data_IF_194325127800
#
_entry.id   IF_194325127800
#
_cell.length_a   1.000
_cell.length_b   1.000
_cell.length_c   1.000
_cell.angle_alpha   90.00
_cell.angle_beta   90.00
_cell.angle_gamma   90.00
#
_symmetry.space_group_name_H-M   'P 1'
#
loop_
_entity.id
_entity.type
_entity.pdbx_description
1 polymer ?
#
# COMPACT_ATOMS: atom_id res chain seq x y z
N UNK A 1 33.35 -0.08 2.83
CA UNK A 1 32.47 0.98 2.21
C UNK A 1 31.00 -0.19 2.04
N UNK A 2 30.20 0.07 2.87
CA UNK A 2 28.47 0.00 2.36
C UNK A 2 27.88 0.28 1.40
N UNK A 3 28.06 -0.11 0.18
CA UNK A 3 27.06 0.01 -0.93
C UNK A 3 25.87 0.77 -0.63
N UNK A 4 25.37 1.77 -0.72
CA UNK A 4 23.78 2.88 -0.57
C UNK A 4 23.48 2.89 -1.48
N UNK A 5 22.50 1.56 -2.06
CA UNK A 5 22.27 2.11 -3.42
C UNK A 5 20.96 2.53 -3.14
N UNK A 6 20.89 3.38 -4.02
CA UNK A 6 19.35 4.58 -4.35
C UNK A 6 18.14 3.53 -4.53
N UNK A 7 17.10 2.96 -3.60
CA UNK A 7 15.83 2.30 -4.08
C UNK A 7 14.82 3.22 -5.24
N UNK A 8 14.33 2.64 -5.89
CA UNK A 8 13.08 3.51 -6.68
C UNK A 8 12.09 3.84 -6.22
N UNK A 9 12.14 3.11 -5.03
CA UNK A 9 10.39 3.76 -3.98
C UNK A 9 10.75 3.14 -2.68
N UNK A 10 10.02 3.26 -1.52
CA UNK A 10 9.76 3.24 -0.28
C UNK A 10 8.57 2.36 0.26
N UNK A 11 8.27 1.19 0.69
CA UNK A 11 7.67 0.88 1.15
C UNK A 11 7.79 0.86 2.73
N UNK A 12 6.82 1.89 3.40
CA UNK A 12 6.94 1.94 4.79
C UNK A 12 6.22 0.36 5.80
N UNK A 13 7.30 -0.35 6.31
CA UNK A 13 7.51 -1.31 7.61
C UNK A 13 6.41 -1.17 8.56
N UNK A 14 6.24 -0.28 9.17
CA UNK A 14 5.28 -0.06 10.04
C UNK A 14 3.74 0.90 9.86
N UNK A 15 3.23 0.05 9.66
CA UNK A 15 1.46 1.15 9.60
C UNK A 15 0.67 1.23 10.35
N UNK A 16 0.14 1.92 10.57
CA UNK A 16 -1.13 2.18 11.24
C UNK A 16 -2.03 2.63 10.97
N UNK A 17 -2.53 3.27 9.74
CA UNK A 17 -3.81 3.14 9.01
C UNK A 17 -3.86 2.49 7.65
N UNK A 18 -2.98 2.87 7.00
CA UNK A 18 -2.77 1.60 5.43
C UNK A 18 -1.53 1.76 4.99
N UNK A 19 -1.43 0.38 4.32
CA UNK A 19 0.04 0.21 3.80
C UNK A 19 0.67 1.58 2.90
N UNK A 20 1.65 2.05 2.97
CA UNK A 20 2.43 3.35 1.80
C UNK A 20 3.21 2.99 1.01
N UNK A 21 2.90 3.09 -0.39
CA UNK A 21 4.49 2.66 -1.58
C UNK A 21 4.36 4.24 -2.13
N UNK A 22 5.89 4.73 -1.66
CA UNK A 22 6.05 5.59 -2.53
C UNK A 22 7.36 6.08 -3.53
N UNK A 23 7.23 6.57 -4.62
CA UNK A 23 8.23 6.63 -5.54
C UNK A 23 8.93 7.78 -4.92
N UNK A 24 10.66 6.74 -5.10
CA UNK A 24 11.50 7.57 -4.90
C UNK A 24 11.98 8.97 -6.09
N UNK A 25 11.73 10.16 -6.11
CA UNK A 25 11.83 10.86 -7.58
C UNK A 25 13.34 11.85 -6.60
N UNK A 26 13.78 11.23 -5.75
CA UNK A 26 14.94 12.73 -5.32
C UNK A 26 15.99 11.48 -5.22
N UNK A 27 16.66 10.56 -5.38
CA UNK A 27 17.56 10.07 -5.05
C UNK A 27 18.22 9.76 -3.62
N UNK A 28 17.20 9.66 -2.89
CA UNK A 28 17.01 9.65 -1.08
C UNK A 28 17.43 8.15 -1.14
N UNK A 29 17.98 8.25 0.20
CA UNK A 29 18.11 6.45 0.68
C UNK A 29 17.46 6.45 2.21
N UNK A 30 17.12 5.52 2.63
CA UNK A 30 16.42 5.42 4.13
C UNK A 30 17.28 4.41 4.70
N UNK A 31 16.63 4.66 5.96
CA UNK A 31 17.39 3.86 7.31
C UNK A 31 16.52 2.00 7.15
N UNK A 32 16.76 1.61 8.20
CA UNK A 32 15.96 -0.26 8.14
C UNK A 32 14.53 -0.18 8.64
N UNK A 33 14.01 0.95 8.97
CA UNK A 33 12.52 1.20 9.20
C UNK A 33 11.96 1.76 8.11
N UNK A 34 12.23 1.45 6.99
CA UNK A 34 11.35 1.53 5.57
C UNK A 34 12.39 0.41 4.84
N UNK A 35 11.45 0.18 4.33
CA UNK A 35 11.38 -1.24 2.85
C UNK A 35 12.31 -0.24 1.91
N UNK A 36 13.16 -0.58 1.22
CA UNK A 36 14.40 0.12 0.09
C UNK A 36 13.62 -1.36 -1.00
N UNK A 37 12.94 -0.93 -2.01
CA UNK A 37 12.12 -1.44 -3.39
C UNK A 37 13.19 -0.83 -4.61
N UNK A 38 13.55 -1.99 -5.38
CA UNK A 38 13.71 -1.71 -6.52
C UNK A 38 12.42 -2.83 -7.33
N UNK A 39 12.17 -2.29 -8.51
CA UNK A 39 11.36 -2.33 -9.70
C UNK A 39 12.23 -3.54 -10.28
N UNK A 40 11.80 -4.19 -11.12
CA UNK A 40 11.95 -5.37 -11.96
C UNK A 40 12.09 -4.16 -13.46
N UNK A 41 13.02 -4.39 -14.35
CA UNK A 41 12.30 -3.49 -15.57
C UNK A 41 11.69 -3.26 -16.69
N UNK A 42 10.52 -4.60 -16.15
CA UNK A 42 9.19 -4.73 -16.76
C UNK A 42 8.23 -3.99 -16.20
N UNK A 43 8.51 -3.20 -15.02
CA UNK A 43 7.51 -2.74 -13.79
C UNK A 43 7.62 -0.68 -14.20
N UNK A 44 7.00 -0.56 -14.43
CA UNK A 44 6.70 1.31 -14.32
C UNK A 44 6.47 1.72 -13.20
N UNK A 45 7.38 2.41 -12.46
CA UNK A 45 7.26 2.71 -10.74
C UNK A 45 5.95 3.83 -10.57
N UNK A 46 6.03 4.50 -11.49
CA UNK A 46 4.38 5.53 -11.18
C UNK A 46 3.28 4.19 -11.12
N UNK A 47 3.12 3.71 -12.08
CA UNK A 47 1.74 2.71 -12.33
C UNK A 47 1.92 1.29 -11.09
N UNK A 48 2.82 1.23 -10.79
CA UNK A 48 3.16 0.30 -9.42
C UNK A 48 2.48 1.37 -8.14
N UNK A 49 3.06 2.29 -7.85
CA UNK A 49 2.98 3.04 -6.59
C UNK A 49 1.04 2.95 -6.91
N UNK A 50 0.58 3.60 -8.32
CA UNK A 50 -0.99 3.73 -8.08
C UNK A 50 -1.53 2.44 -7.88
N UNK A 51 -1.32 0.80 -8.59
CA UNK A 51 -1.59 0.18 -8.36
C UNK A 51 -1.56 -0.36 -6.92
N UNK A 52 -0.48 -0.09 -6.08
CA UNK A 52 -0.31 -0.89 -4.89
C UNK A 52 -1.61 0.29 -3.90
N UNK A 53 -2.18 1.13 -4.32
CA UNK A 53 -3.08 1.68 -3.43
C UNK A 53 -4.86 0.92 -3.05
N UNK A 54 -5.24 -0.17 -3.54
CA UNK A 54 -6.01 -0.81 -3.61
C UNK A 54 -6.67 -1.86 -2.48
N UNK A 55 -7.93 -1.85 -2.16
CA UNK A 55 -8.61 -2.65 -1.49
C UNK A 55 -8.18 -4.14 -1.01
N UNK A 56 -7.81 -4.51 -2.67
CA UNK A 56 -7.12 -5.84 -2.56
C UNK A 56 -5.38 -6.21 -1.32
N UNK A 57 -4.57 -5.13 -1.99
CA UNK A 57 -3.40 -5.18 -1.16
C UNK A 57 -3.76 -4.76 0.37
N UNK A 58 -4.12 -3.61 0.36
CA UNK A 58 -4.89 -3.73 1.94
C UNK A 58 -5.14 -4.57 2.65
N UNK A 59 -6.35 -5.29 2.22
CA UNK A 59 -6.78 -6.34 3.04
C UNK A 59 -5.89 -7.30 2.93
N UNK A 60 -4.51 -7.73 2.08
CA UNK A 60 -3.49 -8.66 2.47
C UNK A 60 -2.65 -8.37 2.85
N UNK A 61 -2.79 -6.81 3.29
CA UNK A 61 -1.75 -6.17 4.05
C UNK A 61 -1.48 -6.85 5.75
N UNK A 62 -2.87 -6.18 5.66
CA UNK A 62 -3.14 -6.80 7.28
C UNK A 62 -3.63 -8.51 7.58
N UNK A 63 -3.96 -9.11 6.65
CA UNK A 63 -3.74 -10.44 6.68
C UNK A 63 -2.07 -11.19 6.70
N UNK A 64 -1.26 -10.50 6.08
CA UNK A 64 -0.34 -10.88 6.15
C UNK A 64 1.49 -10.68 7.40
N UNK A 65 0.63 -9.40 7.38
CA UNK A 65 1.16 -8.39 8.46
C UNK A 65 1.38 -9.24 10.01
N UNK A 66 2.08 -8.49 10.62
CA UNK A 66 2.37 -8.62 12.10
C UNK A 66 1.84 -7.81 12.84
N UNK A 67 0.69 -8.23 14.13
CA UNK A 67 0.16 -7.38 14.46
C UNK A 67 0.88 -7.09 15.92
N UNK A 68 1.47 -6.15 16.09
CA UNK A 68 2.25 -5.78 17.62
C UNK A 68 1.85 -4.68 18.82
N UNK A 69 1.95 -4.58 19.30
CA UNK A 69 1.30 -3.94 20.63
C UNK A 69 1.16 -1.80 20.19
N UNK A 70 0.01 -1.39 20.85
CA UNK A 70 -0.06 -0.52 20.15
C UNK A 70 -0.88 -0.07 19.26
N UNK A 71 -1.03 -0.92 18.40
CA UNK A 71 -2.25 -0.73 17.43
C UNK A 71 -1.56 -0.95 15.56
N UNK A 72 -0.12 -1.11 15.51
CA UNK A 72 1.08 -0.92 14.85
C UNK A 72 0.95 -2.29 13.88
N UNK A 73 0.36 -2.35 12.63
CA UNK A 73 1.11 -3.58 11.71
C UNK A 73 2.56 -3.34 11.22
N UNK A 74 3.22 -4.51 11.26
CA UNK A 74 4.74 -4.41 11.06
C UNK A 74 4.60 -5.63 9.22
N UNK A 75 5.20 -4.98 8.35
CA UNK A 75 5.63 -6.46 7.68
C UNK A 75 7.13 -6.42 7.44
N UNK A 76 7.64 -7.47 7.64
CA UNK A 76 8.75 -8.16 7.41
C UNK A 76 8.81 -8.10 5.87
N UNK A 77 10.31 -8.34 5.78
CA UNK A 77 10.80 -8.26 3.84
C UNK A 77 9.93 -9.33 3.28
N UNK A 78 9.72 -10.63 3.92
CA UNK A 78 9.07 -12.06 3.51
C UNK A 78 7.40 -11.17 3.07
N UNK A 79 6.99 -10.79 4.20
CA UNK A 79 5.14 -10.13 4.25
C UNK A 79 5.14 -9.21 3.38
N UNK A 80 5.94 -8.39 3.04
CA UNK A 80 6.38 -7.01 1.83
C UNK A 80 6.10 -7.28 0.67
N UNK A 81 7.40 -8.45 0.10
CA UNK A 81 7.51 -9.08 -0.91
C UNK A 81 6.40 -10.19 -1.43
N UNK A 82 5.77 -10.92 -0.61
CA UNK A 82 4.73 -11.99 -1.02
C UNK A 82 3.58 -11.32 -1.24
N UNK A 83 3.01 -9.35 -0.84
CA UNK A 83 1.92 -8.86 -1.01
C UNK A 83 1.53 -9.20 -2.34
N UNK A 84 -0.05 -9.64 -2.71
CA UNK A 84 -0.53 -9.31 -3.83
C UNK A 84 -0.53 -8.00 -4.03
N UNK A 85 -0.28 -7.12 -5.61
CA UNK A 85 -0.65 -6.23 -5.89
C UNK A 85 -1.01 -6.16 -7.74
N UNK A 86 -2.13 -5.89 -8.13
CA UNK A 86 -2.63 -6.12 -9.20
C UNK A 86 -2.02 -5.00 -10.10
N UNK A 87 -1.24 -4.97 -10.75
CA UNK A 87 -0.18 -4.24 -11.75
C UNK A 87 -0.75 -4.78 -13.06
N UNK A 88 -1.09 -2.73 -13.41
CA UNK A 88 -1.37 -2.51 -14.43
C UNK A 88 -0.58 -1.56 -15.00
N UNK A 89 -0.29 -1.68 -16.54
CA UNK A 89 0.52 -0.50 -16.99
C UNK A 89 0.23 1.11 -17.35
N UNK A 90 -0.24 1.78 -16.54
CA UNK A 90 -1.42 3.02 -17.00
C UNK A 90 -0.52 4.26 -17.17
N UNK A 91 -1.34 5.37 -17.68
CA UNK A 91 -0.68 6.42 -18.31
C UNK A 91 -0.10 7.60 -17.29
N UNK A 92 0.90 7.90 -17.04
CA UNK A 92 1.60 9.17 -15.93
C UNK A 92 -0.01 10.07 -15.18
N UNK A 93 -1.17 10.07 -16.09
CA UNK A 93 -1.77 11.15 -15.27
C UNK A 93 -2.71 10.53 -14.30
N UNK A 94 -2.70 8.68 -14.35
CA UNK A 94 -3.25 8.15 -12.70
C UNK A 94 -2.00 8.60 -11.89
N UNK A 95 -0.40 8.50 -12.04
CA UNK A 95 0.09 9.03 -10.90
C UNK A 95 0.15 10.11 -10.42
N UNK A 96 -0.03 11.16 -11.29
CA UNK A 96 -0.25 12.33 -10.99
C UNK A 96 -1.33 12.96 -9.91
N UNK A 97 -2.70 11.90 -10.40
CA UNK A 97 -4.10 12.23 -9.55
C UNK A 97 -3.91 11.58 -8.19
N UNK A 98 -3.22 9.85 -7.92
CA UNK A 98 -3.30 9.85 -6.41
C UNK A 98 -2.13 11.06 -5.92
N UNK A 99 -1.03 11.03 -6.20
CA UNK A 99 0.25 12.07 -5.77
C UNK A 99 -0.80 13.20 -5.34
N UNK A 100 -1.69 13.83 -6.10
CA UNK A 100 -2.50 14.94 -5.53
C UNK A 100 -3.51 14.88 -5.10
N UNK A 101 -3.97 13.60 -4.40
CA UNK A 101 -4.89 12.82 -3.54
C UNK A 101 -4.45 12.81 -2.36
N UNK A 102 -3.27 12.43 -2.15
CA UNK A 102 -2.26 12.14 -0.70
C UNK A 102 -2.07 13.80 -0.09
N UNK A 103 -1.66 14.54 -1.47
CA UNK A 103 -0.73 15.96 -0.81
C UNK A 103 -2.20 17.01 -0.21
N UNK A 104 -3.52 16.92 -0.90
CA UNK A 104 -4.53 17.33 -0.71
C UNK A 104 -5.47 16.58 0.92
N UNK A 105 -4.44 15.39 1.31
CA UNK A 105 -5.04 14.86 2.93
C UNK A 105 -6.50 13.94 2.54
N UNK A 106 -6.83 13.35 1.36
CA UNK A 106 -7.92 13.14 0.94
C UNK A 106 -7.57 11.87 2.06
N UNK A 107 -8.79 11.07 2.56
CA UNK A 107 -9.08 9.86 2.88
C UNK A 107 -8.76 8.65 2.36
N UNK A 108 -8.08 7.73 3.38
CA UNK A 108 -8.01 6.58 2.84
C UNK A 108 -8.99 5.96 1.62
N UNK A 109 -10.30 6.02 2.04
CA UNK A 109 -11.66 5.44 1.44
C UNK A 109 -11.91 6.46 0.45
N UNK A 110 -11.11 7.44 0.07
CA UNK A 110 -11.83 8.17 -1.26
C UNK A 110 -10.53 7.57 -2.24
N UNK A 111 -9.37 7.66 -2.15
CA UNK A 111 -8.01 7.25 -2.29
C UNK A 111 -8.42 5.96 -3.17
N UNK A 112 -8.91 4.79 -2.06
CA UNK A 112 -9.02 3.23 -2.59
C UNK A 112 -10.09 2.73 -3.26
N UNK A 113 -10.99 4.03 -3.26
CA UNK A 113 -12.61 3.90 -4.29
C UNK A 113 -12.16 4.68 -5.89
N UNK A 114 -11.20 5.20 -5.54
CA UNK A 114 -10.49 5.57 -7.06
C UNK A 114 -10.14 4.42 -7.86
N UNK A 115 -9.25 3.94 -7.12
CA UNK A 115 -8.02 3.17 -7.29
C UNK A 115 -8.79 2.22 -7.70
N UNK A 116 -9.71 1.36 -6.78
CA UNK A 116 -10.60 -0.02 -7.40
C UNK A 116 -11.39 0.57 -8.28
N UNK A 117 -11.80 1.56 -8.52
CA UNK A 117 -12.75 1.23 -9.76
C UNK A 117 -11.60 1.22 -10.78
N UNK A 118 -10.83 1.74 -11.19
CA UNK A 118 -9.81 2.15 -12.00
C UNK A 118 -9.51 0.34 -12.48
N UNK A 119 -9.07 -0.04 -10.91
CA UNK A 119 -7.88 -1.23 -10.94
C UNK A 119 -8.90 -2.51 -11.41
N UNK A 120 -9.63 -2.45 -9.90
CA UNK A 120 -10.07 -4.06 -9.53
C UNK A 120 -11.19 -4.09 -10.26
N UNK A 121 -12.07 -3.09 -10.44
CA UNK A 121 -13.55 -2.72 -11.14
C UNK A 121 -13.08 -2.98 -13.03
N UNK A 122 -12.78 -1.89 -13.43
CA UNK A 122 -12.20 -1.81 -15.37
C UNK A 122 -11.26 -2.37 -15.53
N UNK A 123 -9.85 -2.51 -14.92
CA UNK A 123 -9.36 -3.42 -15.58
C UNK A 123 -9.09 -5.25 -15.51
N UNK A 124 -9.96 -5.43 -14.02
CA UNK A 124 -9.66 -6.90 -13.66
C UNK A 124 -10.90 -7.47 -13.93
N UNK A 125 -11.98 -6.62 -13.62
CA UNK A 125 -13.23 -7.13 -13.97
C UNK A 125 -13.73 -7.56 -12.33
N UNK A 126 -13.56 -7.45 -11.06
CA UNK A 126 -13.96 -7.70 -9.88
C UNK A 126 -15.54 -7.09 -9.99
N UNK A 127 -16.44 -7.87 -9.21
CA UNK A 127 -17.78 -7.14 -8.62
C UNK A 127 -17.23 -6.42 -7.85
N UNK A 128 -18.86 -5.47 -7.87
CA UNK A 128 -18.66 -4.52 -7.21
C UNK A 128 -18.84 -5.31 -5.35
N UNK A 129 -19.61 -6.13 -5.40
CA UNK A 129 -19.63 -7.40 -4.13
C UNK A 129 -18.06 -7.93 -3.97
N UNK A 130 -17.21 -8.48 -4.97
CA UNK A 130 -15.90 -8.85 -4.06
C UNK A 130 -14.98 -7.47 -3.52
N UNK A 131 -15.05 -6.19 -4.83
CA UNK A 131 -14.52 -4.79 -4.33
C UNK A 131 -15.24 -4.67 -2.45
N UNK A 132 -16.21 -4.59 -2.58
CA UNK A 132 -17.09 -4.49 -1.50
C UNK A 132 -16.52 -5.17 -0.01
N UNK A 133 -16.23 -7.01 -0.37
CA UNK A 133 -15.84 -7.55 0.47
C UNK A 133 -14.62 -7.72 1.02
N UNK A 134 -13.88 -7.20 0.06
CA UNK A 134 -12.36 -6.79 0.06
C UNK A 134 -11.87 -5.59 1.05
N UNK A 135 -12.66 -4.61 0.65
CA UNK A 135 -12.96 -3.27 1.79
C UNK A 135 -13.45 -3.58 2.92
N UNK A 136 -14.27 -4.38 3.27
CA UNK A 136 -14.92 -4.72 4.53
C UNK A 136 -13.80 -5.84 5.08
N UNK A 137 -13.12 -6.59 4.85
CA UNK A 137 -11.59 -7.09 5.80
C UNK A 137 -10.83 -6.38 6.19
N UNK A 138 -10.28 -5.36 5.19
CA UNK A 138 -8.90 -4.42 5.65
C UNK A 138 -9.49 -4.12 6.78
N UNK A 139 -11.32 -3.24 6.47
CA UNK A 139 -11.65 -2.17 7.78
C UNK A 139 -11.65 -2.97 9.17
N UNK A 140 -11.89 -4.53 9.04
CA UNK A 140 -12.65 -5.01 10.01
C UNK A 140 -11.32 -5.86 10.90
N UNK A 141 -10.10 -5.83 10.25
CA UNK A 141 -8.95 -6.41 10.29
C UNK A 141 -8.24 -5.51 11.01
N UNK A 142 -8.25 -3.86 10.40
CA UNK A 142 -7.35 -2.38 11.04
C UNK A 142 -8.06 -2.03 12.14
N UNK A 143 -9.21 -1.92 12.39
CA UNK A 143 -10.52 -1.61 13.25
C UNK A 143 -10.09 -2.82 14.43
N UNK A 144 -9.82 -3.98 14.63
CA UNK A 144 -9.56 -4.61 15.57
C UNK A 144 -8.34 -4.69 15.78
N UNK A 145 -7.24 -4.25 14.75
CA UNK A 145 -6.46 -4.11 15.59
C UNK A 145 -5.53 -3.01 16.66
N UNK A 146 -6.30 -1.85 16.12
CA UNK A 146 -6.44 -0.45 16.40
C UNK A 146 -7.09 -0.52 17.59
N UNK A 147 -8.01 -1.07 17.80
CA UNK A 147 -8.93 -1.15 18.76
C UNK A 147 -8.43 -1.70 19.98
N UNK A 148 -7.25 -2.54 20.04
CA UNK A 148 -6.53 -3.52 21.41
C UNK A 148 -6.04 -2.58 21.93
N UNK A 149 -5.43 -1.09 21.64
CA UNK A 149 -4.90 -0.09 22.51
C UNK A 149 -6.03 0.23 23.71
N UNK A 150 -7.27 0.36 23.34
CA UNK A 150 -8.00 0.32 24.71
C UNK A 150 -8.23 -0.49 25.78
N UNK A 151 -7.58 -1.98 25.31
CA UNK A 151 -8.36 -2.78 26.43
C UNK A 151 -7.30 -3.25 27.58
N UNK A 152 -6.61 -2.66 27.80
CA UNK A 152 -5.59 -2.38 28.83
C UNK A 152 -5.90 -1.68 30.24
N UNK A 153 -6.61 -2.65 30.98
CA UNK A 153 -7.16 -2.80 32.20
C UNK A 153 -5.79 -2.51 32.71
#
# INVERSE_FOLDING_TARGET
LLSIWVPDAFLFRQINHGARLVLNETDSTVTDTIHRVRFKSTIDGKSMVFCFHNSLTFAFSEIMGRSYGGGVLELEPNEAEGLPIPYVKLSSKNFKLIDKLFRERKSLDEILDMVDNIILKDQLQFSQSEITSLRKIWKKLSSRRTNRRFTKK
#
